data_IF_984764256655
#
_entry.id   IF_984764256655
#
_cell.length_a   1.000
_cell.length_b   1.000
_cell.length_c   1.000
_cell.angle_alpha   90.00
_cell.angle_beta   90.00
_cell.angle_gamma   90.00
#
_symmetry.space_group_name_H-M   'P 1'
#
loop_
_entity.id
_entity.type
_entity.pdbx_description
1 polymer ?
#
# COMPACT_ATOMS: atom_id res chain seq x y z
N UNK A 1 13.64 -17.22 23.16
CA UNK A 1 13.15 -15.54 22.88
C UNK A 1 12.80 -14.68 21.73
N UNK A 2 13.25 -15.19 20.64
CA UNK A 2 13.05 -14.75 19.53
C UNK A 2 11.78 -14.64 18.96
N UNK A 3 10.95 -15.91 19.19
CA UNK A 3 9.77 -16.02 19.08
C UNK A 3 9.08 -15.03 19.98
N UNK A 4 9.39 -15.21 21.28
CA UNK A 4 7.99 -13.73 22.41
C UNK A 4 8.86 -12.05 21.77
N UNK A 5 9.71 -12.13 21.52
CA UNK A 5 9.49 -11.02 20.32
C UNK A 5 9.07 -10.68 19.76
N UNK A 6 8.64 -11.44 18.90
CA UNK A 6 7.86 -11.85 17.57
C UNK A 6 6.68 -10.91 17.74
N UNK A 7 6.28 -11.81 18.77
CA UNK A 7 4.47 -12.67 19.33
C UNK A 7 4.14 -11.29 20.16
N UNK A 8 5.12 -10.51 20.31
CA UNK A 8 4.74 -9.20 21.50
C UNK A 8 4.77 -8.10 19.82
N UNK A 9 5.45 -8.03 19.38
CA UNK A 9 5.29 -6.99 18.31
C UNK A 9 4.16 -7.57 17.50
N UNK A 10 3.63 -8.89 16.56
CA UNK A 10 2.38 -8.99 16.48
C UNK A 10 0.94 -8.42 17.27
N UNK A 11 1.18 -8.77 18.55
CA UNK A 11 0.14 -8.40 19.45
C UNK A 11 -0.08 -6.86 19.63
N UNK A 12 1.14 -5.91 19.72
CA UNK A 12 0.85 -4.90 19.79
C UNK A 12 0.37 -3.92 18.54
N UNK A 13 0.92 -4.68 17.11
CA UNK A 13 0.31 -3.92 15.93
C UNK A 13 -1.42 -4.60 15.96
N UNK A 14 -1.61 -5.66 16.34
CA UNK A 14 -3.18 -5.96 16.29
C UNK A 14 -3.96 -5.00 17.32
N UNK A 15 -3.61 -4.50 18.09
CA UNK A 15 -4.41 -3.89 19.37
C UNK A 15 -3.51 -1.97 19.04
N UNK A 16 -3.11 -1.77 18.73
CA UNK A 16 -2.82 -0.66 17.86
C UNK A 16 -3.36 -0.42 16.34
N UNK A 17 -3.63 -1.27 15.94
CA UNK A 17 -4.27 -1.03 14.42
C UNK A 17 -6.06 -1.52 14.23
N UNK A 18 -6.08 -2.27 15.53
CA UNK A 18 -7.72 -2.75 15.44
C UNK A 18 -7.25 -4.36 14.60
N UNK A 19 -6.68 -4.71 14.12
CA UNK A 19 -6.28 -5.56 12.70
C UNK A 19 -6.51 -7.31 13.55
N UNK A 20 -7.11 -7.71 13.05
CA UNK A 20 -7.11 -8.98 13.45
C UNK A 20 -5.81 -10.39 13.05
N UNK A 21 -5.18 -9.60 11.83
CA UNK A 21 -3.98 -10.05 11.70
C UNK A 21 -2.70 -9.17 11.66
N UNK A 22 -1.59 -9.46 12.24
CA UNK A 22 -0.07 -8.88 11.85
C UNK A 22 0.95 -9.74 11.53
N UNK A 23 1.77 -9.43 10.39
CA UNK A 23 2.93 -9.71 9.88
C UNK A 23 4.01 -8.83 10.62
N UNK A 24 5.26 -9.55 10.86
CA UNK A 24 6.35 -8.65 11.46
C UNK A 24 7.77 -9.30 10.62
N UNK A 25 7.28 -9.92 9.60
CA UNK A 25 8.53 -10.87 9.47
C UNK A 25 9.55 -9.96 7.20
N UNK A 26 8.79 -9.10 7.55
CA UNK A 26 9.20 -8.38 6.33
C UNK A 26 10.33 -7.59 6.78
N UNK A 27 11.67 -8.00 6.28
CA UNK A 27 12.98 -6.98 6.73
C UNK A 27 12.74 -5.78 6.09
N UNK A 28 11.94 -4.91 5.35
CA UNK A 28 11.86 -3.80 5.42
C UNK A 28 10.41 -3.57 4.36
N UNK A 29 10.04 -2.13 4.37
CA UNK A 29 8.49 -1.84 3.85
C UNK A 29 8.75 -1.87 2.52
N UNK A 30 9.18 -2.63 1.63
CA UNK A 30 9.47 -2.27 0.36
C UNK A 30 9.02 -4.02 -0.02
N UNK A 31 9.62 -4.83 0.70
CA UNK A 31 9.29 -6.30 1.12
C UNK A 31 7.98 -6.47 1.48
N UNK A 32 7.60 -5.80 2.72
CA UNK A 32 6.20 -6.05 3.04
C UNK A 32 5.12 -5.61 1.75
N UNK A 33 5.63 -4.83 1.32
CA UNK A 33 4.45 -4.32 -0.18
C UNK A 33 4.28 -5.76 -1.36
N UNK A 34 5.81 -5.26 -1.43
CA UNK A 34 6.01 -6.90 -2.47
C UNK A 34 4.99 -8.14 -2.12
N UNK A 35 5.33 -8.17 -0.41
CA UNK A 35 4.13 -9.43 -0.67
C UNK A 35 2.60 -9.49 -0.47
N UNK A 36 2.33 -8.57 -0.35
CA UNK A 36 1.14 -7.74 -0.46
C UNK A 36 0.52 -7.74 -2.27
N UNK A 37 1.61 -7.49 -3.03
CA UNK A 37 1.28 -7.31 -4.52
C UNK A 37 0.84 -8.66 -4.95
N UNK A 38 2.01 -9.82 -4.72
CA UNK A 38 1.92 -10.77 -4.63
C UNK A 38 1.25 -11.98 -4.90
N UNK A 39 0.64 -11.51 -3.00
CA UNK A 39 -1.07 -12.03 -2.46
C UNK A 39 -2.19 -11.46 -3.18
N UNK A 40 -2.16 -10.46 -3.73
CA UNK A 40 -3.60 -9.46 -4.13
C UNK A 40 -3.83 -9.74 -5.55
N UNK A 41 -2.69 -9.27 -6.34
CA UNK A 41 -2.52 -8.76 -7.53
C UNK A 41 -1.63 -10.35 -8.61
N UNK A 42 -2.40 -10.48 -10.19
CA UNK A 42 -2.08 -10.77 -10.96
C UNK A 42 -0.70 -9.98 -11.71
N UNK A 43 0.46 -10.71 -12.16
CA UNK A 43 0.87 -9.79 -13.03
C UNK A 43 0.30 -8.82 -13.88
N UNK A 44 0.20 -7.92 -14.58
CA UNK A 44 -0.16 -7.13 -15.40
C UNK A 44 -1.35 -6.31 -14.63
N UNK A 45 -2.10 -6.62 -13.60
CA UNK A 45 -3.20 -6.13 -13.03
C UNK A 45 -3.12 -4.70 -12.60
N UNK A 46 -3.86 -3.84 -12.59
CA UNK A 46 -3.92 -2.21 -11.90
C UNK A 46 -4.24 -2.10 -10.78
N UNK A 47 -3.06 -1.25 -10.19
CA UNK A 47 -3.49 -0.56 -8.75
C UNK A 47 -3.44 0.92 -8.74
N UNK A 48 -4.07 1.54 -7.75
CA UNK A 48 -3.54 2.72 -7.71
C UNK A 48 -2.35 3.24 -6.23
N UNK A 49 -1.49 3.93 -6.62
CA UNK A 49 -0.55 4.71 -5.27
C UNK A 49 -0.39 5.65 -5.65
N UNK A 50 0.22 5.89 -4.43
CA UNK A 50 0.36 8.26 -4.05
C UNK A 50 1.57 8.10 -5.50
N UNK A 51 1.42 9.18 -6.21
CA UNK A 51 2.31 9.95 -6.84
C UNK A 51 3.90 10.36 -6.17
N UNK A 52 4.87 10.07 -5.98
CA UNK A 52 5.89 9.79 -5.79
C UNK A 52 6.22 11.42 -5.42
N UNK A 53 6.24 12.40 -6.14
CA UNK A 53 6.06 13.47 -5.71
C UNK A 53 5.42 14.38 -4.70
N UNK A 54 4.38 13.33 -4.33
CA UNK A 54 3.59 13.90 -3.42
C UNK A 54 3.15 12.58 -2.05
N UNK A 55 4.73 12.20 -2.14
CA UNK A 55 5.29 11.27 -0.54
C UNK A 55 4.95 10.23 -0.96
N UNK A 56 4.31 9.42 -2.24
CA UNK A 56 4.42 8.51 -2.49
C UNK A 56 6.09 7.42 -2.38
N UNK A 57 6.34 6.30 -2.52
CA UNK A 57 7.27 5.19 -2.18
C UNK A 57 7.47 4.75 -3.37
N UNK A 58 9.02 4.61 -3.51
CA UNK A 58 9.16 3.42 -4.88
C UNK A 58 8.37 2.68 -5.72
N UNK A 59 7.88 1.66 -4.16
CA UNK A 59 7.27 0.84 -4.14
C UNK A 59 5.89 0.98 -4.38
N UNK A 60 5.50 2.23 -4.92
CA UNK A 60 4.13 2.68 -5.36
C UNK A 60 4.02 2.84 -7.02
N UNK A 61 4.82 1.96 -7.73
CA UNK A 61 4.36 1.75 -9.49
C UNK A 61 5.93 2.60 -9.38
N UNK A 62 6.95 3.29 -9.26
CA UNK A 62 7.66 3.46 -9.89
C UNK A 62 8.44 2.00 -10.84
N UNK A 63 8.63 3.07 -11.70
CA UNK A 63 9.17 2.04 -12.88
C UNK A 63 10.64 1.47 -12.80
N UNK A 64 11.36 1.99 -11.79
CA UNK A 64 12.49 0.77 -11.45
C UNK A 64 12.11 0.17 -10.73
N UNK A 65 10.88 -0.14 -9.95
CA UNK A 65 10.57 -0.75 -8.82
C UNK A 65 9.54 -2.10 -9.50
N UNK A 66 9.87 -3.22 -8.59
CA UNK A 66 9.07 -4.24 -8.87
C UNK A 66 7.30 -4.56 -9.28
N UNK A 67 7.03 -2.83 -8.51
CA UNK A 67 5.60 -2.99 -8.85
C UNK A 67 5.50 -2.47 -9.91
N UNK A 68 6.26 -1.39 -10.39
CA UNK A 68 6.01 -0.53 -11.64
C UNK A 68 6.50 -1.87 -12.73
N UNK A 69 7.45 -2.43 -12.86
CA UNK A 69 7.73 -3.43 -13.60
C UNK A 69 6.67 -4.85 -13.71
N UNK A 70 6.26 -5.06 -12.86
CA UNK A 70 5.12 -6.25 -12.77
C UNK A 70 3.56 -5.87 -12.92
N UNK A 71 3.18 -5.04 -12.65
CA UNK A 71 1.96 -4.04 -12.33
C UNK A 71 1.39 -3.01 -12.73
N UNK A 72 0.50 -2.53 -13.43
CA UNK A 72 0.06 -1.54 -14.26
C UNK A 72 0.03 -0.34 -12.57
N UNK A 73 0.94 0.69 -12.75
CA UNK A 73 0.52 1.84 -11.61
C UNK A 73 -0.43 3.28 -12.09
N UNK A 74 -1.86 3.01 -11.43
CA UNK A 74 -1.87 4.77 -11.70
C UNK A 74 -1.51 5.30 -10.72
N UNK A 75 -1.64 6.37 -10.71
CA UNK A 75 -1.48 7.34 -9.88
C UNK A 75 -2.74 8.25 -9.37
N UNK A 76 -2.82 8.80 -7.85
CA UNK A 76 -3.30 9.47 -7.72
C UNK A 76 -2.86 10.43 -6.53
N UNK A 77 -2.97 12.21 -6.31
CA UNK A 77 -2.59 13.03 -5.67
C UNK A 77 -3.20 13.75 -4.72
N UNK A 78 -2.26 14.31 -4.06
CA UNK A 78 -2.65 15.75 -2.71
C UNK A 78 -2.86 16.37 -3.52
N UNK A 79 -4.10 17.22 -2.69
CA UNK A 79 -4.59 18.78 -3.38
C UNK A 79 -3.27 19.57 -2.58
N UNK A 80 -2.81 20.93 -3.86
CA UNK A 80 -1.93 21.60 -3.45
C UNK A 80 -1.93 22.53 -2.42
N UNK A 81 -3.71 22.73 -2.40
CA UNK A 81 -4.40 23.93 -1.33
C UNK A 81 -3.84 22.97 0.49
N UNK A 82 -3.99 22.02 0.30
CA UNK A 82 -3.86 21.90 1.65
C UNK A 82 -3.16 20.53 1.87
N UNK A 83 -2.95 19.55 1.04
CA UNK A 83 -1.74 18.66 1.26
C UNK A 83 -2.78 17.21 1.65
N UNK A 84 -3.93 17.45 1.48
CA UNK A 84 -4.76 16.48 2.13
C UNK A 84 -5.24 15.23 0.31
N UNK A 85 -4.67 14.29 0.50
CA UNK A 85 -5.45 13.31 -0.81
C UNK A 85 -7.04 13.57 -1.45
N UNK A 86 -6.31 14.09 -2.59
CA UNK A 86 -7.42 14.21 -3.59
C UNK A 86 -8.62 13.20 -3.94
N UNK A 87 -9.30 13.13 -2.65
CA UNK A 87 -10.54 11.81 -2.97
C UNK A 87 -10.93 11.78 -4.45
N UNK A 88 -11.81 12.88 -5.21
CA UNK A 88 -12.34 13.50 -6.46
C UNK A 88 -11.26 12.81 -7.17
N UNK A 89 -10.25 13.13 -7.44
CA UNK A 89 -9.25 12.12 -8.59
C UNK A 89 -9.26 10.80 -7.84
N UNK A 90 -9.28 10.75 -7.27
CA UNK A 90 -8.53 8.99 -6.94
C UNK A 90 -10.24 8.20 -7.17
N UNK A 91 -11.53 8.72 -6.69
CA UNK A 91 -12.70 7.99 -7.28
C UNK A 91 -12.51 8.25 -9.03
N UNK A 92 -12.41 9.06 -9.89
CA UNK A 92 -12.55 9.56 -10.62
C UNK A 92 -11.83 8.57 -11.60
N UNK A 93 -10.35 8.01 -11.26
CA UNK A 93 -9.27 7.38 -11.42
C UNK A 93 -9.64 6.10 -11.35
N UNK A 94 -9.99 5.46 -10.43
CA UNK A 94 -10.45 4.31 -10.13
C UNK A 94 -12.23 3.78 -11.10
N UNK A 95 -12.80 4.86 -11.06
CA UNK A 95 -14.09 4.62 -11.87
C UNK A 95 -13.20 4.23 -13.52
N UNK A 96 -13.39 4.66 -13.70
CA UNK A 96 -12.58 4.93 -15.45
C UNK A 96 -11.73 4.18 -15.77
N UNK A 97 -10.72 3.22 -14.60
CA UNK A 97 -9.73 2.38 -15.09
C UNK A 97 -10.39 0.81 -14.65
N UNK A 98 -11.35 0.66 -13.73
CA UNK A 98 -11.98 -0.14 -12.83
C UNK A 98 -10.73 -1.70 -12.71
N UNK A 99 -10.00 -1.15 -12.00
CA UNK A 99 -8.36 -2.36 -11.23
C UNK A 99 -9.62 -2.96 -10.70
N UNK A 100 -9.38 -4.43 -11.50
CA UNK A 100 -9.50 -5.75 -11.20
C UNK A 100 -9.89 -6.18 -9.69
N UNK A 101 -8.70 -5.59 -8.79
CA UNK A 101 -8.80 -5.52 -7.64
C UNK A 101 -8.85 -4.56 -6.95
N UNK A 102 -9.69 -3.67 -6.57
CA UNK A 102 -9.66 -2.84 -5.31
C UNK A 102 -8.77 -2.52 -4.19
N UNK A 103 -7.27 -2.66 -4.52
CA UNK A 103 -6.31 -2.60 -3.38
C UNK A 103 -5.79 -0.96 -3.61
N UNK A 104 -6.76 -0.74 -2.72
CA UNK A 104 -6.28 0.70 -2.24
C UNK A 104 -5.10 0.33 -1.47
N UNK A 105 -3.95 0.94 -1.81
CA UNK A 105 -2.93 0.56 -1.08
C UNK A 105 -2.21 2.01 -0.29
N UNK A 106 -3.48 2.51 0.24
CA UNK A 106 -2.89 3.35 1.45
C UNK A 106 -1.73 3.16 2.28
N UNK A 107 -0.57 2.90 1.93
CA UNK A 107 0.52 3.70 2.62
C UNK A 107 0.73 4.48 3.12
N UNK A 108 0.88 4.73 4.38
CA UNK A 108 0.85 6.05 5.47
C UNK A 108 2.87 5.91 5.55
N UNK A 109 3.72 5.54 4.76
CA UNK A 109 4.98 6.72 4.94
C UNK A 109 5.27 7.17 5.98
N UNK A 110 4.91 7.17 7.12
CA UNK A 110 5.78 8.31 8.63
C UNK A 110 6.74 7.20 8.84
N UNK A 111 8.03 7.08 8.42
CA UNK A 111 9.10 7.09 9.21
C UNK A 111 9.69 5.68 10.11
N UNK A 112 8.19 5.03 10.08
CA UNK A 112 8.16 3.45 10.86
C UNK A 112 7.28 2.54 9.80
N UNK A 113 8.06 1.73 9.45
CA UNK A 113 7.28 0.90 8.56
C UNK A 113 5.50 0.68 8.93
N UNK A 114 4.67 0.78 8.57
CA UNK A 114 3.40 0.35 8.53
C UNK A 114 2.86 0.16 7.17
N UNK A 115 2.71 -1.00 7.26
CA UNK A 115 1.52 -1.19 5.52
C UNK A 115 0.43 -1.56 6.13
N UNK A 116 -0.27 -0.32 5.60
CA UNK A 116 -2.00 -0.80 5.55
C UNK A 116 -2.36 -1.49 4.30
N UNK A 117 -3.08 -1.97 4.12
CA UNK A 117 -3.77 -2.78 3.00
C UNK A 117 -5.25 -2.86 3.37
N UNK A 118 -5.87 -1.27 2.61
CA UNK A 118 -7.38 -1.63 3.26
C UNK A 118 -7.95 -2.12 1.96
N UNK A 119 -8.37 -3.28 1.69
CA UNK A 119 -9.08 -3.88 0.71
C UNK A 119 -10.36 -3.05 0.62
N UNK A 120 -10.99 -2.78 -0.31
CA UNK A 120 -12.08 -2.04 -0.54
C UNK A 120 -13.09 -3.31 -1.17
N UNK A 121 -13.33 -4.49 -0.61
CA UNK A 121 -14.12 -5.42 -1.67
C UNK A 121 -15.31 -4.67 -1.47
N UNK A 122 -15.95 -4.97 -2.84
CA UNK A 122 -17.23 -4.77 -2.62
C UNK A 122 -17.50 -6.11 -4.19
#
# INVERSE_FOLDING_TARGET
>A
VVDQSEQIAIDRLKQLFGAEWANVQPHSGAQANMAVFMACLNVGDTFLGLNLSHGGHLSHGSPVNMSGINYKALEYSVKEEDGRVDYDQLERVARENKPLSQVLLLIAVNGNMLVFVKLLMK
#
